data_IF_047634733579
#
_entry.id   IF_047634733579
#
_cell.length_a   1.000
_cell.length_b   1.000
_cell.length_c   1.000
_cell.angle_alpha   90.00
_cell.angle_beta   90.00
_cell.angle_gamma   90.00
#
_symmetry.space_group_name_H-M   'P 1'
#
loop_
_entity.id
_entity.type
_entity.pdbx_description
1 polymer ?
#
# COMPACT_ATOMS: atom_id res chain seq x y z
N UNK A 1 -10.15 -34.12 -18.10
CA UNK A 1 -9.83 -33.20 -17.25
C UNK A 1 -9.28 -34.07 -15.74
N UNK A 2 -8.85 -34.98 -15.50
CA UNK A 2 -8.21 -35.49 -14.41
C UNK A 2 -7.21 -35.21 -14.46
N UNK A 3 -6.50 -35.40 -16.18
CA UNK A 3 -4.46 -34.71 -15.89
C UNK A 3 -4.23 -33.11 -15.69
N UNK A 4 -5.48 -32.56 -15.73
CA UNK A 4 -5.78 -31.19 -15.53
C UNK A 4 -5.40 -30.65 -14.37
N UNK A 5 -6.70 -31.29 -13.79
CA UNK A 5 -6.73 -31.50 -11.89
C UNK A 5 -5.14 -32.11 -11.26
N UNK A 6 -5.00 -33.40 -11.67
CA UNK A 6 -3.45 -33.75 -10.96
C UNK A 6 -2.27 -32.59 -11.48
N UNK A 7 -2.01 -31.92 -12.78
CA UNK A 7 -1.40 -30.90 -12.91
C UNK A 7 -1.52 -29.67 -12.01
N UNK A 8 -2.73 -29.25 -11.64
CA UNK A 8 -3.22 -28.08 -11.09
C UNK A 8 -2.92 -28.68 -9.43
N UNK A 9 -2.97 -29.88 -8.92
CA UNK A 9 -2.66 -30.41 -7.31
C UNK A 9 -1.48 -30.22 -7.05
N UNK A 10 -0.48 -30.56 -8.15
CA UNK A 10 1.16 -30.65 -8.07
C UNK A 10 2.11 -29.44 -7.77
N UNK A 11 1.25 -28.49 -8.77
CA UNK A 11 1.34 -27.14 -8.52
C UNK A 11 0.98 -26.33 -7.15
N UNK A 12 -0.09 -26.67 -6.64
CA UNK A 12 -0.68 -25.74 -5.70
C UNK A 12 0.16 -26.54 -4.31
N UNK A 13 0.46 -27.58 -4.38
CA UNK A 13 1.26 -28.21 -3.35
C UNK A 13 3.02 -27.28 -3.37
N UNK A 14 3.50 -27.18 -4.58
CA UNK A 14 4.82 -26.71 -4.72
C UNK A 14 4.90 -25.29 -4.13
N UNK A 15 3.68 -24.49 -4.42
CA UNK A 15 3.77 -23.00 -4.36
C UNK A 15 3.15 -23.20 -2.43
N UNK A 16 2.31 -24.13 -1.89
CA UNK A 16 2.45 -24.24 -0.29
C UNK A 16 3.65 -24.63 0.23
N UNK A 17 4.52 -25.35 -0.06
CA UNK A 17 6.17 -25.55 0.07
C UNK A 17 6.93 -24.51 0.22
N UNK A 18 6.51 -23.95 -1.07
CA UNK A 18 7.04 -22.68 -1.08
C UNK A 18 7.07 -21.35 0.03
N UNK A 19 5.63 -21.52 -0.25
CA UNK A 19 5.17 -20.29 0.85
C UNK A 19 5.26 -20.78 2.43
N UNK A 20 5.94 -21.65 2.60
CA UNK A 20 5.85 -21.81 4.20
C UNK A 20 7.18 -21.96 3.98
N UNK A 21 7.94 -22.30 3.23
CA UNK A 21 9.64 -22.05 3.53
C UNK A 21 9.73 -20.75 4.20
N UNK A 22 9.54 -20.07 3.02
CA UNK A 22 10.05 -18.59 3.35
C UNK A 22 9.34 -17.93 4.48
N UNK A 23 8.69 -18.47 5.11
CA UNK A 23 8.08 -17.89 6.26
C UNK A 23 9.00 -18.12 7.43
N UNK A 24 9.32 -16.91 8.21
CA UNK A 24 9.77 -17.34 9.85
C UNK A 24 9.10 -17.89 10.49
N UNK A 25 9.87 -19.04 11.69
CA UNK A 25 9.73 -20.05 12.21
C UNK A 25 8.43 -19.55 13.17
N UNK A 26 8.37 -18.53 13.59
CA UNK A 26 7.59 -17.65 14.61
C UNK A 26 6.14 -17.10 14.31
N UNK A 27 6.59 -17.15 12.82
CA UNK A 27 5.36 -16.46 11.72
C UNK A 27 4.59 -18.00 11.41
N UNK A 28 5.35 -18.95 11.31
CA UNK A 28 4.86 -20.16 11.06
C UNK A 28 3.16 -20.66 11.89
N UNK A 29 3.13 -20.12 13.28
CA UNK A 29 1.67 -20.40 13.66
C UNK A 29 0.48 -19.75 13.31
N UNK A 30 1.00 -18.36 12.44
CA UNK A 30 -0.60 -18.33 11.56
C UNK A 30 -0.69 -18.96 10.40
N UNK A 31 0.05 -20.37 10.15
CA UNK A 31 -0.51 -21.17 9.31
C UNK A 31 -1.29 -22.35 9.38
N UNK A 32 -1.11 -22.36 10.76
CA UNK A 32 -1.44 -24.17 11.42
C UNK A 32 -3.01 -24.24 10.82
N UNK A 33 -3.23 -25.29 10.24
CA UNK A 33 -4.52 -25.83 9.46
C UNK A 33 -5.03 -25.56 8.03
N UNK A 34 -3.84 -24.44 7.35
CA UNK A 34 -3.95 -23.98 6.04
C UNK A 34 -3.02 -24.26 5.11
N UNK A 35 -2.04 -25.48 5.69
CA UNK A 35 -0.36 -25.49 5.20
C UNK A 35 -0.36 -25.97 3.52
N UNK A 36 -1.71 -26.81 3.54
CA UNK A 36 -1.70 -27.44 2.17
C UNK A 36 -2.90 -26.56 1.10
N UNK A 37 -2.94 -25.65 1.49
CA UNK A 37 -3.83 -24.80 0.66
C UNK A 37 -3.12 -23.22 0.15
N UNK A 38 -1.97 -23.26 -0.68
CA UNK A 38 -1.11 -22.03 -1.35
C UNK A 38 -1.95 -20.33 -0.97
N UNK A 39 -4.07 -20.83 -1.74
CA UNK A 39 -4.39 -19.88 -1.72
C UNK A 39 -4.87 -18.76 -0.30
N UNK A 40 -4.98 -19.59 0.65
CA UNK A 40 -5.30 -19.75 1.92
C UNK A 40 -4.29 -18.72 2.73
N UNK A 41 -3.17 -19.41 2.42
CA UNK A 41 -1.35 -19.54 3.06
C UNK A 41 -1.35 -17.76 2.66
N UNK A 42 -1.84 -17.21 1.33
CA UNK A 42 -1.40 -16.28 0.47
C UNK A 42 -2.35 -14.95 0.80
N UNK A 43 -3.30 -15.23 1.23
CA UNK A 43 -4.34 -14.59 1.69
C UNK A 43 -3.95 -14.11 3.34
N UNK A 44 -3.53 -15.15 3.76
CA UNK A 44 -3.83 -14.92 5.58
C UNK A 44 -2.24 -14.36 5.84
N UNK A 45 -0.94 -14.54 4.86
CA UNK A 45 0.17 -13.59 4.93
C UNK A 45 -0.40 -12.30 4.42
N UNK A 46 -1.26 -12.11 3.35
CA UNK A 46 -1.54 -10.69 2.84
C UNK A 46 -2.48 -9.98 3.88
N UNK A 47 -3.20 -10.76 4.77
CA UNK A 47 -3.73 -9.64 5.92
C UNK A 47 -3.22 -9.39 6.93
N UNK A 48 -1.85 -10.02 7.33
CA UNK A 48 -1.54 -10.34 8.44
C UNK A 48 -0.02 -9.01 7.84
N UNK A 49 0.54 -9.65 6.61
CA UNK A 49 1.66 -7.96 6.38
C UNK A 49 1.72 -7.24 5.13
N UNK A 50 0.30 -6.82 4.32
CA UNK A 50 -0.37 -5.74 3.62
C UNK A 50 -1.19 -5.10 4.05
N UNK A 51 -0.05 -4.11 5.09
CA UNK A 51 -1.16 -3.52 6.04
C UNK A 51 -1.87 -2.18 4.63
N UNK A 52 -2.88 -2.45 4.01
CA UNK A 52 -3.65 -1.60 3.09
C UNK A 52 -4.40 -0.56 3.87
N UNK A 53 -3.52 0.53 4.96
CA UNK A 53 -4.15 1.63 5.56
C UNK A 53 -4.10 2.97 4.13
N UNK A 54 -4.59 3.55 4.56
CA UNK A 54 -4.91 4.74 3.14
C UNK A 54 -2.70 5.33 3.49
N UNK A 55 -3.02 5.85 4.50
CA UNK A 55 -1.31 6.10 4.64
C UNK A 55 -0.46 5.42 4.17
N UNK A 56 -0.31 4.10 3.48
CA UNK A 56 0.36 3.48 3.12
C UNK A 56 0.54 3.11 1.72
N UNK A 57 -0.53 3.69 1.08
CA UNK A 57 -0.90 4.17 0.20
C UNK A 57 -0.23 5.42 -0.34
N UNK A 58 -0.65 6.40 0.44
CA UNK A 58 -0.36 7.54 0.22
C UNK A 58 1.61 7.63 0.41
N UNK A 59 2.17 6.76 1.14
CA UNK A 59 3.76 6.76 0.80
C UNK A 59 4.03 6.12 -0.22
N UNK A 60 3.25 5.03 -0.56
CA UNK A 60 3.62 4.51 -2.24
C UNK A 60 3.56 5.52 -3.74
N UNK A 61 2.42 5.92 -3.06
CA UNK A 61 2.64 7.48 -4.08
C UNK A 61 3.20 8.24 -4.14
N UNK A 62 3.79 8.68 -2.68
CA UNK A 62 4.47 9.62 -2.78
C UNK A 62 6.05 8.63 -3.02
N UNK A 63 6.62 7.86 -2.54
CA UNK A 63 7.62 7.44 -3.16
C UNK A 63 7.89 7.16 -4.75
N UNK A 64 6.43 6.88 -5.60
CA UNK A 64 6.41 7.00 -6.85
C UNK A 64 6.56 7.65 -7.72
N UNK A 65 6.17 9.09 -6.92
CA UNK A 65 5.92 10.28 -7.81
C UNK A 65 7.88 10.71 -7.21
N UNK A 66 8.22 10.70 -6.43
CA UNK A 66 9.72 10.70 -5.81
C UNK A 66 10.85 10.35 -6.70
N UNK A 67 10.10 8.93 -7.76
CA UNK A 67 11.40 8.57 -8.53
C UNK A 67 12.20 9.22 -9.53
N UNK A 68 13.26 9.24 -9.40
CA UNK A 68 14.29 10.13 -9.90
C UNK A 68 15.50 9.59 -10.79
N UNK A 69 15.95 9.20 -11.86
CA UNK A 69 17.25 8.63 -12.37
C UNK A 69 18.30 8.94 -11.34
N UNK A 70 19.27 7.64 -11.31
CA UNK A 70 20.04 7.98 -10.16
C UNK A 70 21.02 7.92 -11.40
N UNK A 71 22.71 8.63 -10.94
CA UNK A 71 23.42 9.03 -11.63
C UNK A 71 23.97 7.69 -12.41
N UNK A 72 24.21 6.64 -11.87
CA UNK A 72 24.99 5.25 -12.36
C UNK A 72 23.79 4.28 -12.45
N UNK A 73 22.64 4.72 -12.68
CA UNK A 73 21.31 3.95 -13.23
C UNK A 73 21.22 3.75 -14.49
N UNK A 74 20.48 2.79 -15.51
CA UNK A 74 20.20 2.66 -16.82
C UNK A 74 19.10 3.09 -17.26
N UNK A 75 18.35 3.49 -18.09
CA UNK A 75 17.42 3.53 -18.11
C UNK A 75 16.06 2.47 -18.25
N UNK A 76 16.18 1.02 -18.49
CA UNK A 76 16.25 0.29 -18.26
C UNK A 76 15.93 -0.18 -16.90
N UNK A 77 16.44 0.16 -15.86
CA UNK A 77 16.75 -0.19 -14.38
C UNK A 77 15.56 0.73 -14.25
N UNK A 78 15.20 2.38 -14.68
CA UNK A 78 15.00 3.11 -14.41
C UNK A 78 13.07 2.85 -14.72
N UNK A 79 13.00 2.22 -15.84
CA UNK A 79 11.70 1.58 -16.41
C UNK A 79 11.38 0.85 -15.20
N UNK A 80 11.57 -0.43 -14.96
CA UNK A 80 11.84 -1.17 -13.71
C UNK A 80 11.56 -0.80 -12.50
N UNK A 81 12.33 0.54 -12.06
CA UNK A 81 11.63 0.64 -11.01
C UNK A 81 9.90 1.02 -10.85
N UNK A 82 9.97 2.11 -12.01
CA UNK A 82 8.53 2.80 -12.05
C UNK A 82 7.70 1.69 -12.47
N UNK A 83 7.77 0.90 -12.99
CA UNK A 83 6.66 -0.52 -13.03
C UNK A 83 6.08 -0.90 -11.70
N UNK A 84 7.50 -1.39 -10.83
CA UNK A 84 7.81 -2.06 -9.75
C UNK A 84 7.42 -1.08 -8.90
N UNK A 85 7.19 0.20 -8.77
CA UNK A 85 6.24 1.27 -7.89
C UNK A 85 4.69 1.25 -8.16
N UNK A 86 4.36 1.35 -9.88
CA UNK A 86 3.28 1.31 -9.99
C UNK A 86 2.63 -0.35 -9.46
N UNK A 87 3.15 -1.46 -9.17
CA UNK A 87 2.72 -2.52 -9.08
C UNK A 87 2.19 -2.70 -7.75
N UNK A 88 3.49 -2.10 -6.91
CA UNK A 88 3.27 -1.72 -4.98
C UNK A 88 1.86 -0.72 -5.47
N UNK A 89 1.34 0.31 -5.24
CA UNK A 89 0.20 0.88 -5.33
C UNK A 89 -0.92 0.14 -5.77
N UNK A 90 -1.07 -0.56 -6.78
CA UNK A 90 -2.06 -1.61 -7.22
C UNK A 90 -2.05 -2.69 -6.29
N UNK A 91 -1.00 -3.22 -5.80
CA UNK A 91 -1.20 -4.56 -4.65
C UNK A 91 -1.99 -3.81 -3.16
N UNK A 92 -1.76 -2.22 -2.84
CA UNK A 92 -2.19 -1.96 -1.69
C UNK A 92 -3.81 -1.26 -2.42
N UNK A 93 -4.04 -1.42 -3.21
CA UNK A 93 -5.91 -1.26 -3.64
C UNK A 93 -6.73 -1.76 -2.60
N UNK A 94 -7.93 -1.42 -2.07
CA UNK A 94 -8.77 -2.37 -1.56
C UNK A 94 -9.24 -3.16 -3.22
N UNK A 95 -10.34 -4.43 -2.41
CA UNK A 95 -10.72 -4.93 -3.38
C UNK A 95 -12.36 -4.06 -3.73
N UNK A 96 -12.56 -4.25 -5.35
CA UNK A 96 -13.67 -3.10 -6.01
C UNK A 96 -12.96 -1.72 -6.06
N UNK A 97 -11.62 -1.17 -5.60
CA UNK A 97 -11.06 0.15 -6.14
C UNK A 97 -11.74 0.66 -7.53
N UNK A 98 -12.57 1.40 -7.73
CA UNK A 98 -13.44 2.44 -8.29
C UNK A 98 -11.75 3.71 -8.81
N UNK A 99 -12.59 4.48 -9.54
CA UNK A 99 -11.81 5.55 -10.69
C UNK A 99 -11.96 6.61 -9.73
N UNK A 100 -13.55 6.64 -9.34
CA UNK A 100 -13.91 7.53 -8.28
C UNK A 100 -12.79 7.44 -6.64
N UNK A 101 -12.79 6.50 -6.17
CA UNK A 101 -12.01 6.52 -4.90
C UNK A 101 -10.78 6.61 -5.41
N UNK A 102 -9.97 6.50 -6.68
CA UNK A 102 -8.55 7.09 -7.40
C UNK A 102 -8.79 8.46 -7.03
N UNK A 103 -9.57 9.09 -8.25
CA UNK A 103 -9.63 10.69 -7.88
C UNK A 103 -9.58 11.07 -6.96
N UNK A 104 -10.09 10.66 -5.78
CA UNK A 104 -10.16 11.66 -4.41
C UNK A 104 -8.94 10.99 -3.70
N UNK A 105 -8.40 9.93 -4.21
CA UNK A 105 -6.83 9.53 -3.20
C UNK A 105 -6.06 10.81 -3.98
N UNK A 106 -5.77 10.59 -4.93
CA UNK A 106 -4.99 11.91 -6.12
C UNK A 106 -5.10 13.50 -5.22
N UNK A 107 -6.60 13.64 -5.16
CA UNK A 107 -7.37 14.52 -4.70
C UNK A 107 -6.68 15.23 -3.29
N UNK A 108 -6.95 13.92 -2.43
CA UNK A 108 -6.52 14.05 -0.69
C UNK A 108 -4.81 14.74 -0.67
N UNK A 109 -4.28 13.49 -1.81
CA UNK A 109 -2.76 13.38 -2.31
C UNK A 109 -2.19 14.93 -2.57
N UNK A 110 -2.39 15.74 -3.73
CA UNK A 110 -2.13 17.27 -4.18
C UNK A 110 -2.76 18.04 -3.06
N UNK A 111 -3.89 17.53 -2.20
CA UNK A 111 -3.78 18.46 -0.42
C UNK A 111 -2.72 18.47 0.32
N UNK A 112 -2.48 17.22 0.38
CA UNK A 112 -1.25 17.32 1.32
C UNK A 112 -0.25 17.32 0.71
N UNK A 113 0.11 17.10 -0.65
CA UNK A 113 1.75 17.72 -0.80
C UNK A 113 1.68 19.22 -1.13
N UNK A 114 0.94 20.08 -1.60
CA UNK A 114 0.38 21.20 -1.52
C UNK A 114 0.99 22.42 0.06
N UNK A 115 1.05 20.99 0.90
CA UNK A 115 1.31 22.52 2.10
C UNK A 115 2.94 22.19 2.83
N UNK A 116 3.48 23.72 2.64
CA UNK A 116 4.84 23.63 3.19
C UNK A 116 4.77 23.24 4.04
N UNK A 117 6.15 23.55 4.08
CA UNK A 117 7.17 22.49 5.40
C UNK A 117 6.79 22.84 6.87
N UNK A 118 6.05 24.19 7.22
CA UNK A 118 5.46 25.07 8.31
C UNK A 118 4.43 24.57 8.79
N UNK A 119 4.00 23.32 8.15
CA UNK A 119 2.66 22.26 8.55
C UNK A 119 3.13 21.01 8.87
N UNK A 120 4.46 20.84 8.92
CA UNK A 120 5.11 19.40 8.56
C UNK A 120 4.32 18.62 9.71
N UNK A 121 4.19 18.77 10.89
CA UNK A 121 3.70 18.46 11.85
C UNK A 121 1.69 18.08 11.74
N UNK A 122 1.20 18.79 10.92
CA UNK A 122 -0.38 18.71 10.71
C UNK A 122 0.18 17.87 9.41
N UNK A 123 0.81 17.61 8.26
CA UNK A 123 1.14 16.67 7.71
C UNK A 123 1.30 14.98 8.29
N UNK A 124 2.30 15.24 8.67
CA UNK A 124 2.50 13.93 9.62
C UNK A 124 1.27 13.38 10.53
N UNK A 125 0.32 14.08 11.38
CA UNK A 125 -1.21 13.77 11.75
C UNK A 125 -2.20 13.38 10.80
N UNK A 126 -2.20 13.74 9.72
CA UNK A 126 -2.85 13.21 8.68
C UNK A 126 -2.54 12.27 7.46
N UNK A 127 -1.31 11.58 7.92
CA UNK A 127 -0.65 10.48 7.35
C UNK A 127 -1.09 9.50 8.35
N UNK A 128 -1.62 9.68 9.92
CA UNK A 128 -1.34 8.51 10.60
C UNK A 128 -2.77 8.03 10.61
N UNK A 129 -3.89 8.86 9.96
CA UNK A 129 -5.33 9.05 9.98
C UNK A 129 -5.73 7.20 8.95
N UNK A 130 -6.44 6.43 9.72
CA UNK A 130 -6.80 5.11 9.51
C UNK A 130 -7.54 5.28 7.94
N UNK A 131 -8.11 6.42 7.42
CA UNK A 131 -8.83 6.83 6.72
C UNK A 131 -8.33 7.90 5.87
N UNK A 132 -7.97 8.26 4.56
CA UNK A 132 -8.14 9.63 3.60
C UNK A 132 -8.90 9.62 3.11
N UNK A 133 -10.78 10.53 3.73
CA UNK A 133 -11.52 10.77 3.37
C UNK A 133 -11.37 12.10 2.71
N UNK A 134 -12.11 12.54 1.71
CA UNK A 134 -11.61 13.74 1.11
C UNK A 134 -12.28 15.00 2.11
N UNK A 135 -13.71 14.54 2.32
CA UNK A 135 -15.10 15.45 3.11
C UNK A 135 -13.75 15.28 4.72
N UNK A 136 -13.53 14.92 5.58
CA UNK A 136 -12.44 14.57 6.43
C UNK A 136 -11.54 15.24 6.27
N UNK A 137 -10.55 15.64 5.31
CA UNK A 137 -9.08 16.19 5.07
C UNK A 137 -9.68 17.79 4.77
N UNK A 138 -10.86 18.26 4.28
CA UNK A 138 -10.84 19.20 3.91
C UNK A 138 -11.61 19.91 5.43
N UNK A 139 -11.80 19.11 6.34
CA UNK A 139 -12.76 19.45 7.68
C UNK A 139 -11.45 19.72 8.48
N UNK A 140 -10.47 19.10 8.12
CA UNK A 140 -8.89 19.06 8.85
C UNK A 140 -8.35 20.25 8.78
N UNK A 141 -8.27 20.54 7.25
CA UNK A 141 -7.54 21.71 6.97
C UNK A 141 -8.31 22.57 7.36
N UNK A 142 -9.51 23.63 7.30
CA UNK A 142 -10.07 24.23 8.12
C UNK A 142 -9.95 24.19 9.71
N UNK A 143 -9.99 23.29 9.96
CA UNK A 143 -9.78 23.33 11.44
C UNK A 143 -8.66 24.02 12.11
N UNK A 144 -7.83 23.22 10.97
CA UNK A 144 -6.14 23.20 11.25
C UNK A 144 -5.64 25.06 10.85
N UNK A 145 -6.56 25.60 10.32
CA UNK A 145 -6.12 27.13 9.26
C UNK A 145 -6.37 27.98 10.58
N UNK A 146 -7.55 27.60 12.03
CA UNK A 146 -8.39 28.49 13.01
C UNK A 146 -7.57 28.42 13.98
N UNK A 147 -7.10 27.04 14.57
CA UNK A 147 -5.36 26.92 15.18
C UNK A 147 -4.23 27.38 15.03
N UNK A 148 -4.12 27.66 13.89
CA UNK A 148 -2.95 28.72 13.36
C UNK A 148 -3.52 30.07 13.34
N UNK A 149 -4.36 30.52 13.06
CA UNK A 149 -4.46 31.76 13.40
C UNK A 149 -4.29 31.90 14.80
N UNK A 150 -4.80 31.84 16.32
CA UNK A 150 -5.09 31.59 17.26
C UNK A 150 -3.78 31.34 17.91
N UNK A 151 -3.04 30.81 17.08
CA UNK A 151 -1.15 30.61 17.81
C UNK A 151 -0.30 32.21 17.24
N UNK A 152 -0.85 32.42 16.00
CA UNK A 152 -0.49 33.73 15.30
C UNK A 152 -0.93 35.02 16.08
N UNK A 153 -1.63 34.91 17.07
CA UNK A 153 -1.96 36.03 17.86
C UNK A 153 -1.50 35.70 19.15
#
# INVERSE_FOLDING_TARGET
DTEAIEKWELRAEKAAGALYLNVTKEQRIHLDGIIDDPVKIWEKLAVVHVSKKPGTRFNAYDDFFSIRKKEDESLQSLMTRIDEGMHQIQNLRPTGFSFSELDDELTCMAMIRALPDQYAHFTSSLLLLGTLDKTQLRDAFLAEEVNHCRRAE
#
